data_IF_249931858690
#
_entry.id   IF_249931858690
#
_cell.length_a   1.000
_cell.length_b   1.000
_cell.length_c   1.000
_cell.angle_alpha   90.00
_cell.angle_beta   90.00
_cell.angle_gamma   90.00
#
_symmetry.space_group_name_H-M   'P 1'
#
loop_
_entity.id
_entity.type
_entity.pdbx_description
1 polymer ?
#
# COMPACT_ATOMS: atom_id res chain seq x y z
N UNK A 1 -5.23 8.13 8.37
CA UNK A 1 -3.83 8.42 7.93
C UNK A 1 -3.67 9.92 8.46
N UNK A 2 -2.73 10.74 8.15
CA UNK A 2 -1.82 11.80 8.47
C UNK A 2 -2.38 12.79 7.71
N UNK A 3 -2.90 12.67 6.45
CA UNK A 3 -3.18 13.91 5.35
C UNK A 3 -4.41 13.36 4.91
N UNK A 4 -5.58 12.96 5.53
CA UNK A 4 -6.54 12.55 4.93
C UNK A 4 -7.52 13.34 4.18
N UNK A 5 -7.08 14.21 3.66
CA UNK A 5 -7.62 15.37 2.59
C UNK A 5 -7.10 15.12 1.23
N UNK A 6 -5.71 14.95 1.46
CA UNK A 6 -4.52 15.10 0.64
C UNK A 6 -4.63 13.51 -0.22
N UNK A 7 -4.50 12.56 1.08
CA UNK A 7 -4.86 10.87 0.60
C UNK A 7 -6.11 11.01 -0.13
N UNK A 8 -7.90 11.12 -0.18
CA UNK A 8 -8.59 10.97 -0.56
C UNK A 8 -8.22 11.74 -2.07
N UNK A 9 -7.59 13.08 -1.99
CA UNK A 9 -7.72 13.61 -3.35
C UNK A 9 -6.59 13.19 -4.29
N UNK A 10 -5.58 12.36 -3.80
CA UNK A 10 -4.42 11.48 -4.77
C UNK A 10 -4.89 10.44 -5.16
N UNK A 11 -5.53 9.55 -4.37
CA UNK A 11 -5.54 8.51 -3.92
C UNK A 11 -7.38 7.53 -3.98
N UNK A 12 -8.22 8.05 -3.86
CA UNK A 12 -9.53 7.51 -3.83
C UNK A 12 -9.90 6.98 -4.68
N UNK A 13 -10.75 5.52 -4.36
CA UNK A 13 -11.14 4.96 -5.24
C UNK A 13 -12.81 5.26 -5.78
N UNK A 14 -13.02 4.53 -6.93
CA UNK A 14 -14.69 4.85 -7.24
C UNK A 14 -15.53 4.36 -6.04
N UNK A 15 -15.26 3.37 -5.12
CA UNK A 15 -16.05 3.11 -4.48
C UNK A 15 -15.91 3.98 -3.26
N UNK A 16 -15.37 4.89 -3.45
CA UNK A 16 -15.52 5.93 -1.96
C UNK A 16 -16.16 6.64 -2.49
N UNK A 17 -16.91 7.04 -3.52
CA UNK A 17 -17.48 8.40 -4.30
C UNK A 17 -19.55 7.61 -4.59
N UNK A 18 -20.49 8.35 -3.93
CA UNK A 18 -21.78 7.98 -3.84
C UNK A 18 -21.74 7.84 -5.24
N UNK A 19 -21.40 8.59 -6.45
CA UNK A 19 -21.56 8.79 -7.88
C UNK A 19 -20.37 7.98 -8.56
N UNK A 20 -19.97 7.65 -7.96
CA UNK A 20 -19.05 6.90 -8.80
C UNK A 20 -18.21 7.30 -9.78
N UNK A 21 -17.90 6.86 -11.05
CA UNK A 21 -17.06 7.75 -12.07
C UNK A 21 -17.28 8.98 -12.45
N UNK A 22 -18.61 9.01 -11.74
CA UNK A 22 -19.20 10.65 -12.37
C UNK A 22 -18.92 11.31 -11.40
N UNK A 23 -18.62 11.52 -10.36
CA UNK A 23 -18.81 12.48 -8.95
C UNK A 23 -17.42 13.20 -9.48
N UNK A 24 -17.83 14.27 -8.92
CA UNK A 24 -16.86 15.93 -9.07
C UNK A 24 -15.69 15.90 -8.38
N UNK A 25 -16.03 15.17 -7.24
CA UNK A 25 -14.54 14.46 -6.12
C UNK A 25 -13.60 13.63 -6.60
N UNK A 26 -14.39 12.96 -7.77
CA UNK A 26 -13.34 11.86 -8.08
C UNK A 26 -11.87 12.05 -8.75
N UNK A 27 -11.07 12.24 -8.46
CA UNK A 27 -9.78 12.74 -8.73
C UNK A 27 -8.59 11.48 -8.67
N UNK A 28 -6.95 12.51 -8.81
CA UNK A 28 -6.04 11.40 -8.47
C UNK A 28 -5.77 10.53 -9.66
N UNK A 29 -5.31 9.39 -8.66
CA UNK A 29 -4.76 8.00 -9.83
C UNK A 29 -5.49 7.85 -10.49
N UNK A 30 -6.82 7.09 -9.70
CA UNK A 30 -7.45 6.07 -10.00
C UNK A 30 -8.61 6.99 -11.04
N UNK A 31 -8.85 8.12 -10.99
CA UNK A 31 -9.16 8.76 -12.35
C UNK A 31 -9.19 9.03 -13.17
N UNK A 32 -7.62 9.29 -13.26
CA UNK A 32 -6.63 8.66 -14.77
C UNK A 32 -6.91 7.16 -15.15
N UNK A 33 -6.74 6.41 -14.39
CA UNK A 33 -6.11 4.94 -14.47
C UNK A 33 -7.45 4.67 -15.41
N UNK A 34 -8.82 5.13 -14.99
CA UNK A 34 -10.10 5.13 -15.47
C UNK A 34 -10.45 5.21 -16.89
N UNK A 35 -9.72 6.69 -17.05
CA UNK A 35 -9.41 7.49 -18.50
C UNK A 35 -8.77 6.42 -19.60
N UNK A 36 -7.33 6.03 -18.62
CA UNK A 36 -6.36 5.49 -19.87
C UNK A 36 -6.81 4.20 -19.66
N UNK A 37 -6.87 3.32 -18.72
CA UNK A 37 -7.24 1.89 -19.22
C UNK A 37 -8.66 1.19 -19.70
N UNK A 38 -9.57 2.01 -19.13
CA UNK A 38 -11.00 1.57 -19.13
C UNK A 38 -11.60 2.50 -20.63
N UNK A 39 -11.37 3.79 -20.36
CA UNK A 39 -11.86 4.45 -21.48
C UNK A 39 -10.98 4.69 -23.17
N UNK A 40 -9.34 4.21 -22.42
CA UNK A 40 -8.58 4.77 -23.55
C UNK A 40 -8.37 5.94 -24.27
N UNK A 41 -8.32 6.94 -23.43
CA UNK A 41 -8.77 8.58 -23.49
C UNK A 41 -7.73 9.26 -22.93
N UNK A 42 -7.31 10.26 -23.03
CA UNK A 42 -6.47 11.56 -22.29
C UNK A 42 -7.71 12.76 -22.58
N UNK A 43 -8.81 12.59 -23.23
CA UNK A 43 -9.72 13.38 -23.50
C UNK A 43 -10.16 14.50 -22.51
N UNK A 44 -9.65 16.06 -22.27
CA UNK A 44 -10.94 16.52 -20.73
C UNK A 44 -9.71 16.23 -19.56
N UNK A 45 -8.76 15.08 -19.85
CA UNK A 45 -8.17 14.94 -18.58
C UNK A 45 -7.13 15.23 -17.66
N UNK A 46 -6.04 16.85 -18.58
CA UNK A 46 -5.80 17.79 -18.70
C UNK A 46 -5.57 18.75 -16.86
N UNK A 47 -6.71 18.84 -16.30
CA UNK A 47 -6.96 19.46 -15.01
C UNK A 47 -7.13 18.50 -14.07
N UNK A 48 -7.16 17.24 -14.28
CA UNK A 48 -6.95 16.09 -13.17
C UNK A 48 -5.36 16.05 -13.27
N UNK A 49 -4.91 16.06 -14.65
CA UNK A 49 -3.20 15.53 -14.01
C UNK A 49 -2.52 16.71 -13.22
N UNK A 50 -2.85 17.87 -13.87
CA UNK A 50 -2.65 18.90 -12.88
C UNK A 50 -2.78 19.04 -11.50
N UNK A 51 -3.95 18.70 -11.57
CA UNK A 51 -4.48 18.99 -9.97
C UNK A 51 -3.76 17.90 -8.81
N UNK A 52 -2.87 16.34 -9.47
CA UNK A 52 -2.72 15.38 -9.37
C UNK A 52 -1.21 15.90 -8.85
N UNK A 53 -0.66 16.36 -9.85
CA UNK A 53 0.84 17.20 -9.67
C UNK A 53 1.03 17.94 -8.49
N UNK A 54 -0.37 18.70 -8.61
CA UNK A 54 -0.22 19.91 -7.12
C UNK A 54 -0.73 19.54 -5.79
N UNK A 55 -1.63 18.48 -5.90
CA UNK A 55 -1.41 17.25 -4.31
C UNK A 55 -0.62 16.57 -3.94
N UNK A 56 0.27 16.00 -5.10
CA UNK A 56 1.51 15.85 -4.86
C UNK A 56 2.69 16.42 -4.16
N UNK A 57 3.44 17.28 -5.01
CA UNK A 57 3.82 18.80 -4.40
C UNK A 57 3.21 19.02 -2.90
N UNK A 58 1.99 19.12 -3.05
CA UNK A 58 1.37 19.73 -1.23
C UNK A 58 1.96 18.65 -0.54
N UNK A 59 1.67 17.16 -0.71
CA UNK A 59 2.15 16.12 0.14
C UNK A 59 3.57 16.11 0.61
N UNK A 60 4.52 16.49 -0.55
CA UNK A 60 5.77 16.64 -0.92
C UNK A 60 6.16 17.52 0.69
N UNK A 61 5.33 18.88 0.61
CA UNK A 61 5.68 19.91 1.14
C UNK A 61 5.46 19.52 3.03
N UNK A 62 3.96 19.37 3.30
CA UNK A 62 3.45 18.64 4.51
C UNK A 62 4.11 17.66 5.12
N UNK A 63 4.62 16.78 4.36
CA UNK A 63 5.79 15.54 4.79
C UNK A 63 6.76 15.89 5.56
N UNK A 64 7.96 17.21 4.26
CA UNK A 64 9.04 17.84 4.66
C UNK A 64 8.66 18.91 6.33
N UNK A 65 7.89 19.06 6.34
CA UNK A 65 7.43 20.55 7.91
C UNK A 65 7.29 19.08 9.30
N UNK A 66 6.50 18.16 8.65
CA UNK A 66 5.87 16.95 9.45
C UNK A 66 7.02 16.31 10.24
N UNK A 67 6.82 16.93 11.74
CA UNK A 67 7.55 15.91 12.33
C UNK A 67 6.80 14.27 13.12
N UNK A 68 7.83 13.08 12.55
CA UNK A 68 7.11 11.93 12.70
C UNK A 68 7.32 11.54 14.43
N UNK A 69 5.79 11.35 14.27
CA UNK A 69 5.91 10.64 16.24
C UNK A 69 6.36 9.19 15.64
N UNK A 70 7.44 8.51 16.67
CA UNK A 70 7.88 7.17 16.23
C UNK A 70 6.22 6.06 16.41
N UNK A 71 5.20 6.61 17.67
CA UNK A 71 4.17 5.70 17.58
C UNK A 71 3.42 5.52 16.02
N UNK A 72 2.91 6.65 15.41
CA UNK A 72 3.03 6.72 14.25
C UNK A 72 3.55 6.10 13.36
N UNK A 73 4.77 6.34 13.04
CA UNK A 73 5.79 5.25 12.18
C UNK A 73 5.34 3.73 12.58
N UNK A 74 5.47 3.81 13.84
CA UNK A 74 5.73 2.15 14.12
C UNK A 74 4.16 1.22 13.71
N UNK A 75 2.90 2.12 13.78
CA UNK A 75 1.97 1.67 13.67
C UNK A 75 1.41 1.61 12.33
N UNK A 76 2.08 2.21 11.40
CA UNK A 76 2.11 2.48 9.94
C UNK A 76 2.50 1.10 9.26
N UNK A 77 3.77 0.60 9.97
CA UNK A 77 3.51 -0.89 9.53
C UNK A 77 2.60 -1.96 9.51
N UNK A 78 1.95 -1.64 10.62
CA UNK A 78 0.70 -3.03 10.71
C UNK A 78 -0.31 -2.60 9.94
N UNK A 79 -0.65 -1.12 10.20
CA UNK A 79 -1.93 -0.39 9.24
C UNK A 79 -1.73 -0.53 7.52
N UNK A 80 -0.42 -0.48 7.25
CA UNK A 80 -0.12 -1.04 5.52
C UNK A 80 -0.99 -2.17 5.08
N UNK A 81 -0.01 -3.49 6.30
CA UNK A 81 -0.09 -5.36 6.01
C UNK A 81 -1.78 -4.83 6.08
N UNK A 82 -2.68 -4.13 7.26
CA UNK A 82 -3.96 -4.27 7.57
C UNK A 82 -4.59 -4.12 5.77
N UNK A 83 -4.25 -3.04 5.30
CA UNK A 83 -4.46 -2.12 4.02
C UNK A 83 -4.49 -3.68 2.89
N UNK A 84 -3.31 -4.28 2.77
CA UNK A 84 -3.05 -5.23 1.75
C UNK A 84 -3.68 -6.33 1.97
N UNK A 85 -4.27 -6.48 3.29
CA UNK A 85 -4.92 -7.71 3.75
C UNK A 85 -6.66 -7.42 3.35
N UNK A 86 -6.92 -6.28 3.23
CA UNK A 86 -8.59 -5.70 3.35
C UNK A 86 -8.59 -5.83 1.78
N UNK A 87 -7.92 -5.04 1.03
CA UNK A 87 -8.27 -5.05 -1.01
C UNK A 87 -7.23 -5.17 -1.92
N UNK A 88 -5.86 -5.48 -1.39
CA UNK A 88 -5.05 -5.66 -2.41
C UNK A 88 -5.09 -6.83 -2.57
N UNK A 89 -5.81 -7.65 -1.43
CA UNK A 89 -5.72 -9.70 -1.71
C UNK A 89 -6.59 -10.01 -2.85
N UNK A 90 -7.92 -8.97 -2.71
CA UNK A 90 -8.95 -9.05 -3.62
C UNK A 90 -8.73 -8.88 -5.05
N UNK A 91 -7.69 -7.33 -5.04
CA UNK A 91 -7.26 -6.82 -6.61
C UNK A 91 -8.63 -5.52 -7.02
N UNK A 92 -8.60 -5.04 -5.75
CA UNK A 92 -9.76 -4.24 -5.41
C UNK A 92 -9.29 -2.49 -6.11
N UNK A 93 -7.96 -2.56 -5.66
CA UNK A 93 -7.38 -1.26 -6.01
C UNK A 93 -7.32 -0.80 -7.06
N UNK A 94 -6.27 -1.47 -8.38
CA UNK A 94 -6.22 -1.47 -9.19
C UNK A 94 -7.60 -1.57 -10.25
N UNK A 95 -9.05 -1.03 -10.16
CA UNK A 95 -9.93 -2.07 -11.08
C UNK A 95 -9.50 -1.98 -12.43
N UNK A 96 -9.10 -1.00 -12.88
CA UNK A 96 -9.20 -0.84 -14.45
C UNK A 96 -7.79 -1.36 -15.21
N UNK A 97 -7.06 -0.78 -14.07
CA UNK A 97 -4.96 -1.30 -15.08
C UNK A 97 -4.45 -2.78 -14.60
N UNK A 98 -5.38 -3.09 -12.85
CA UNK A 98 -4.79 -4.15 -12.98
C UNK A 98 -3.58 -4.50 -12.05
N UNK A 99 -2.93 -3.19 -11.88
CA UNK A 99 -1.56 -3.18 -11.52
C UNK A 99 -1.26 -3.30 -10.10
N UNK A 100 -2.20 -4.19 -8.94
CA UNK A 100 -2.18 -4.00 -7.66
C UNK A 100 -0.75 -4.98 -7.03
N UNK A 101 -0.48 -6.03 -7.47
CA UNK A 101 1.26 -6.29 -7.85
C UNK A 101 2.28 -5.07 -7.41
N UNK A 102 2.09 -3.94 -8.20
CA UNK A 102 3.04 -3.00 -7.49
C UNK A 102 2.93 -2.49 -6.09
N UNK A 103 1.67 -1.88 -6.06
CA UNK A 103 0.52 -1.97 -4.73
C UNK A 103 1.05 -2.29 -3.50
N UNK A 104 0.83 -3.94 -3.90
CA UNK A 104 1.18 -4.82 -2.88
C UNK A 104 2.66 -4.76 -2.41
N UNK A 105 3.41 -4.71 -3.39
CA UNK A 105 4.91 -4.26 -3.10
C UNK A 105 5.19 -3.76 -2.55
N UNK A 106 4.90 -2.46 -3.11
CA UNK A 106 5.05 -1.19 -2.60
C UNK A 106 4.47 -0.91 -0.63
N UNK A 107 3.43 -1.48 -0.54
CA UNK A 107 3.59 -1.91 0.94
C UNK A 107 4.06 -2.24 1.96
N UNK A 108 4.34 -3.63 1.15
CA UNK A 108 5.24 -4.98 1.71
C UNK A 108 7.00 -4.07 2.04
N UNK A 109 7.13 -3.45 1.09
CA UNK A 109 8.95 -2.59 0.91
C UNK A 109 8.55 -1.70 2.08
N UNK A 110 8.00 -1.16 2.38
CA UNK A 110 7.43 0.09 2.72
C UNK A 110 7.03 0.17 4.36
N UNK A 111 6.38 -1.49 5.03
CA UNK A 111 6.14 -2.10 6.09
C UNK A 111 7.65 -2.80 6.77
N UNK A 112 8.55 -3.50 5.69
CA UNK A 112 9.45 -4.10 5.90
C UNK A 112 10.81 -2.74 6.52
N UNK A 113 10.41 -2.01 5.68
CA UNK A 113 11.96 -0.58 5.69
C UNK A 113 11.75 0.18 7.65
N UNK A 114 9.99 -0.10 8.22
CA UNK A 114 9.87 0.21 9.36
C UNK A 114 10.70 -0.65 10.20
N UNK A 115 10.35 -2.13 10.15
CA UNK A 115 10.96 -2.95 10.75
C UNK A 115 12.46 -2.92 10.87
N UNK A 116 12.86 -3.34 10.06
CA UNK A 116 14.40 -2.97 9.50
C UNK A 116 15.36 -1.60 10.18
N UNK A 117 14.09 -0.57 10.55
CA UNK A 117 14.56 0.61 11.19
C UNK A 117 14.57 0.20 12.74
N UNK A 118 14.08 -0.46 12.96
CA UNK A 118 13.82 -0.45 14.50
C UNK A 118 14.14 -2.38 14.95
N UNK A 119 15.21 -2.78 13.98
CA UNK A 119 15.55 -4.39 13.95
C UNK A 119 16.26 -3.70 15.37
N UNK A 120 17.57 -3.23 15.96
CA UNK A 120 18.02 -3.22 17.08
C UNK A 120 17.58 -3.24 17.93
N UNK A 121 16.55 -2.77 18.31
CA UNK A 121 15.58 -2.24 19.30
C UNK A 121 14.85 -3.97 19.41
N UNK A 122 14.21 -4.32 18.61
CA UNK A 122 13.58 -5.28 18.08
C UNK A 122 13.89 -6.50 19.09
N UNK A 123 15.11 -6.63 17.62
CA UNK A 123 15.95 -8.03 18.66
C UNK A 123 16.38 -8.08 19.97
N UNK A 124 16.99 -6.77 21.18
CA UNK A 124 16.66 -6.38 22.23
C UNK A 124 16.07 -7.43 22.76
N UNK A 125 14.48 -7.19 22.29
CA UNK A 125 13.53 -7.52 23.41
C UNK A 125 13.00 -8.98 22.93
N UNK A 126 13.32 -9.12 21.83
CA UNK A 126 12.47 -10.58 21.53
C UNK A 126 13.32 -10.95 19.97
N UNK A 127 14.10 -11.49 19.59
CA UNK A 127 15.25 -12.33 18.88
C UNK A 127 13.83 -13.27 18.01
N UNK A 128 13.23 -13.75 18.39
CA UNK A 128 12.13 -14.87 18.34
C UNK A 128 11.35 -14.08 17.45
N UNK A 129 10.87 -13.75 17.86
CA UNK A 129 9.98 -12.23 17.17
C UNK A 129 10.18 -12.10 16.13
N UNK A 130 11.57 -11.08 15.90
CA UNK A 130 11.69 -10.67 14.84
C UNK A 130 12.87 -11.57 13.71
N UNK A 131 13.01 -13.18 13.88
CA UNK A 131 13.01 -14.12 13.16
C UNK A 131 11.60 -14.80 12.52
N UNK A 132 10.65 -14.84 13.09
CA UNK A 132 9.42 -14.75 12.80
C UNK A 132 8.82 -13.78 11.85
N UNK A 133 8.98 -12.50 12.22
CA UNK A 133 8.61 -11.54 11.29
C UNK A 133 9.15 -11.36 9.52
N UNK A 134 10.64 -11.85 9.85
CA UNK A 134 11.31 -11.90 8.63
C UNK A 134 11.16 -13.01 7.99
N UNK A 135 10.62 -14.45 8.47
CA UNK A 135 10.04 -15.66 7.57
C UNK A 135 8.87 -15.13 6.86
N UNK A 136 8.23 -14.06 7.47
CA UNK A 136 6.64 -13.94 6.90
C UNK A 136 6.92 -13.07 6.15
N UNK A 137 7.30 -11.82 5.99
CA UNK A 137 8.25 -11.08 4.73
C UNK A 137 8.67 -11.74 3.81
N UNK A 138 9.51 -12.53 4.14
CA UNK A 138 10.23 -13.65 3.04
C UNK A 138 8.86 -14.36 2.02
N UNK A 139 7.98 -14.89 3.11
CA UNK A 139 7.04 -16.23 2.48
C UNK A 139 6.17 -15.32 1.40
N UNK A 140 5.83 -13.99 1.84
CA UNK A 140 4.86 -12.91 1.09
C UNK A 140 5.58 -12.38 -0.24
N UNK A 141 6.90 -11.64 -0.16
CA UNK A 141 8.08 -11.49 -1.32
C UNK A 141 8.55 -12.89 -2.11
N UNK A 142 8.49 -13.88 -2.06
CA UNK A 142 8.37 -15.43 -2.90
C UNK A 142 7.58 -15.34 -3.72
N UNK A 143 6.07 -15.27 -2.89
CA UNK A 143 4.95 -15.18 -3.62
C UNK A 143 5.22 -14.03 -4.69
N UNK A 144 5.32 -12.56 -4.21
CA UNK A 144 5.08 -12.02 -5.58
C UNK A 144 5.55 -12.16 -6.58
N UNK A 145 7.21 -12.71 -6.01
CA UNK A 145 8.58 -12.68 -7.15
C UNK A 145 8.15 -13.58 -7.95
N UNK A 146 7.25 -14.49 -7.88
CA UNK A 146 6.37 -15.77 -9.01
C UNK A 146 5.88 -15.08 -10.15
N UNK A 147 5.76 -13.42 -9.94
CA UNK A 147 4.88 -12.87 -11.07
C UNK A 147 5.88 -11.65 -11.49
N UNK A 148 6.73 -11.51 -11.31
CA UNK A 148 7.91 -11.08 -11.87
C UNK A 148 7.96 -11.16 -13.66
N UNK A 149 7.89 -10.10 -14.11
CA UNK A 149 8.33 -10.03 -15.67
C UNK A 149 9.85 -10.10 -16.03
N UNK A 150 10.18 -10.30 -16.94
CA UNK A 150 11.64 -10.39 -17.27
C UNK A 150 12.26 -8.92 -17.37
N UNK A 151 11.76 -7.97 -17.30
CA UNK A 151 12.15 -6.80 -17.28
C UNK A 151 12.29 -5.87 -16.63
N UNK A 152 11.84 -6.81 -15.17
CA UNK A 152 11.70 -6.02 -13.83
C UNK A 152 10.56 -5.79 -12.79
N UNK A 153 9.21 -5.90 -14.07
CA UNK A 153 8.15 -5.06 -13.72
C UNK A 153 7.14 -6.54 -13.09
N UNK A 154 5.55 -6.23 -12.91
CA UNK A 154 4.90 -7.59 -12.73
C UNK A 154 4.12 -7.61 -13.68
N UNK A 155 3.23 -8.92 -13.46
CA UNK A 155 2.56 -9.48 -14.70
C UNK A 155 1.05 -8.62 -13.81
N UNK A 156 -0.13 -8.56 -14.88
CA UNK A 156 -1.66 -8.09 -13.98
C UNK A 156 -2.27 -8.85 -13.17
N UNK A 157 -3.05 -8.62 -12.26
CA UNK A 157 -3.40 -9.29 -10.96
C UNK A 157 -3.95 -9.86 -11.62
N UNK A 158 -4.53 -10.13 -12.68
CA UNK A 158 -5.81 -11.47 -13.31
C UNK A 158 -4.61 -12.74 -13.39
N UNK A 159 -3.08 -12.44 -13.78
CA UNK A 159 -2.75 -13.77 -13.51
C UNK A 159 -2.63 -14.47 -12.30
N UNK A 160 -2.63 -13.77 -11.51
CA UNK A 160 -2.73 -14.13 -10.07
C UNK A 160 -3.20 -15.69 -9.67
N UNK A 161 -2.80 -16.68 -9.25
CA UNK A 161 -3.23 -17.56 -9.27
C UNK A 161 -4.07 -17.68 -7.86
N UNK A 162 -5.26 -18.13 -8.02
CA UNK A 162 -6.08 -18.42 -6.61
C UNK A 162 -5.68 -19.34 -5.60
N UNK A 163 -4.59 -20.09 -5.77
CA UNK A 163 -3.77 -20.65 -4.84
C UNK A 163 -2.78 -19.65 -4.56
N UNK A 164 -2.05 -18.53 -4.99
CA UNK A 164 -1.43 -18.20 -4.29
C UNK A 164 -2.26 -16.52 -3.89
N UNK A 165 -3.14 -16.40 -3.96
CA UNK A 165 -3.68 -15.39 -3.24
C UNK A 165 -4.34 -16.17 -1.92
N UNK A 166 -5.02 -16.90 -1.65
CA UNK A 166 -5.01 -17.78 -0.72
C UNK A 166 -3.61 -18.00 -0.10
N UNK A 167 -2.27 -17.97 -0.49
CA UNK A 167 -1.08 -18.54 0.15
C UNK A 167 -0.74 -17.28 1.00
N UNK A 168 -0.90 -16.09 0.55
CA UNK A 168 -0.75 -14.49 0.97
C UNK A 168 -1.42 -13.79 2.35
N UNK A 169 -3.21 -14.96 2.10
CA UNK A 169 -3.81 -14.21 3.00
C UNK A 169 -3.32 -14.50 4.85
N UNK A 170 -2.72 -15.59 4.85
CA UNK A 170 -2.25 -15.98 6.26
C UNK A 170 -0.92 -15.19 7.01
N UNK A 171 0.34 -15.21 5.71
CA UNK A 171 1.40 -14.56 6.36
C UNK A 171 1.16 -12.98 6.30
N UNK A 172 -0.17 -12.45 5.18
CA UNK A 172 0.00 -10.90 5.99
C UNK A 172 -0.71 -10.63 6.86
N UNK A 173 -1.94 -11.24 7.34
CA UNK A 173 -2.71 -10.99 8.21
C UNK A 173 -1.47 -11.30 9.52
N UNK A 174 -0.86 -12.15 9.50
CA UNK A 174 0.05 -12.96 10.75
C UNK A 174 1.15 -11.61 10.66
N UNK A 175 1.73 -10.87 9.43
CA UNK A 175 2.11 -9.75 9.52
C UNK A 175 1.55 -8.30 10.37
N UNK A 176 0.10 -8.29 10.22
CA UNK A 176 -0.47 -6.80 10.60
C UNK A 176 -0.70 -7.32 11.71
N UNK A 177 -0.60 -8.44 12.87
CA UNK A 177 -1.03 -9.13 14.16
C UNK A 177 0.27 -8.71 14.22
N UNK A 178 1.05 -9.24 13.85
CA UNK A 178 2.88 -8.94 14.41
C UNK A 178 3.07 -7.28 14.91
N UNK A 179 3.24 -6.64 13.57
CA UNK A 179 2.95 -5.67 13.59
C UNK A 179 2.39 -4.61 14.45
N UNK A 180 1.03 -5.12 14.48
CA UNK A 180 0.12 -4.02 15.34
C UNK A 180 0.85 -4.18 16.98
N UNK A 181 1.48 -5.38 17.51
CA UNK A 181 2.40 -5.33 18.84
C UNK A 181 3.56 -4.83 18.89
N UNK A 182 4.31 -4.13 17.73
CA UNK A 182 5.57 -3.60 18.22
C UNK A 182 5.77 -2.38 18.59
N UNK A 183 4.39 -1.69 18.57
CA UNK A 183 4.17 -0.15 19.69
C UNK A 183 4.68 -0.50 21.00
N UNK A 184 3.79 -1.87 21.25
CA UNK A 184 4.13 -1.93 23.12
C UNK A 184 5.50 -2.42 22.89
N UNK A 185 5.98 -3.85 22.15
CA UNK A 185 7.00 -4.10 22.23
C UNK A 185 8.48 -3.08 22.38
N UNK A 186 8.25 -1.74 21.62
CA UNK A 186 9.40 -0.57 21.97
C UNK A 186 9.02 0.44 22.42
N UNK A 187 7.51 0.26 23.88
CA UNK A 187 7.79 0.74 24.69
C UNK A 187 6.68 2.48 24.09
N UNK A 188 6.14 2.45 23.13
CA UNK A 188 5.33 3.62 22.68
C UNK A 188 4.00 3.52 22.34
N UNK A 189 3.48 3.10 23.93
CA UNK A 189 1.83 2.56 23.98
C UNK A 189 1.01 3.92 24.66
#
# INVERSE_FOLDING_TARGET
ELFSDLDASIDSRVDDHEQGVTAEDFTGFHRLEYALFSQNTTKDQGPIADKLMSDVKDLQKRVTDLTFPPEKVVGGAAALLEEVAATKISGEEDRYSHTDLYDFQGNIDGAKKIVDLFRPQIEQQDKAFASKVDKNFATVEKILAKYKTKDGGFETYDKVKENDRKALVGPVNTLAEDLSTLRGKLGLN
#
